data_IF_542533292383
#
_entry.id   IF_542533292383
#
_cell.length_a   1.000
_cell.length_b   1.000
_cell.length_c   1.000
_cell.angle_alpha   90.00
_cell.angle_beta   90.00
_cell.angle_gamma   90.00
#
_symmetry.space_group_name_H-M   'P 1'
#
loop_
_entity.id
_entity.type
_entity.pdbx_description
1 polymer ?
#
# COMPACT_ATOMS: atom_id res chain seq x y z
N UNK A 1 -32.17 -27.70 -4.41
CA UNK A 1 -30.83 -27.83 -5.35
C UNK A 1 -30.25 -26.49 -5.27
N UNK A 2 -29.03 -26.21 -5.37
CA UNK A 2 -27.97 -25.63 -5.35
C UNK A 2 -28.26 -25.59 -6.61
N UNK A 3 -27.74 -24.53 -7.23
CA UNK A 3 -26.77 -24.18 -8.83
C UNK A 3 -26.34 -22.97 -8.47
N UNK A 4 -25.48 -22.81 -7.55
CA UNK A 4 -24.40 -21.67 -7.55
C UNK A 4 -23.18 -22.60 -8.20
N UNK A 5 -22.44 -21.60 -9.39
CA UNK A 5 -21.23 -21.72 -10.51
C UNK A 5 -21.21 -21.27 -11.50
N UNK A 6 -20.57 -20.81 -12.33
CA UNK A 6 -19.12 -20.35 -11.82
C UNK A 6 -18.47 -19.43 -13.06
N UNK A 7 -17.89 -18.00 -12.79
CA UNK A 7 -17.45 -17.05 -13.79
C UNK A 7 -16.40 -16.04 -13.30
N UNK A 8 -14.85 -17.05 -13.59
CA UNK A 8 -13.79 -16.38 -13.22
C UNK A 8 -13.29 -15.51 -12.46
N UNK A 9 -13.24 -15.85 -11.01
CA UNK A 9 -12.46 -15.27 -10.10
C UNK A 9 -11.04 -14.66 -10.73
N UNK A 10 -11.00 -13.69 -11.24
CA UNK A 10 -9.53 -13.17 -11.11
C UNK A 10 -8.63 -13.23 -10.14
N UNK A 11 -7.82 -14.44 -10.15
CA UNK A 11 -6.70 -14.56 -8.98
C UNK A 11 -6.90 -13.53 -8.11
N UNK A 12 -7.33 -13.22 -7.47
CA UNK A 12 -7.02 -11.95 -6.39
C UNK A 12 -5.65 -11.99 -6.30
N UNK A 13 -4.79 -10.94 -6.40
CA UNK A 13 -3.87 -10.75 -6.62
C UNK A 13 -2.66 -10.23 -5.34
N UNK A 14 -1.82 -10.43 -5.38
CA UNK A 14 -1.33 -10.75 -3.55
C UNK A 14 -1.48 -9.75 -2.64
N UNK A 15 -2.17 -8.13 -3.18
CA UNK A 15 -2.78 -7.50 -2.56
C UNK A 15 -4.12 -7.61 -1.98
N UNK A 16 -4.66 -8.34 -2.67
CA UNK A 16 -6.50 -8.94 -2.21
C UNK A 16 -6.51 -10.05 -0.87
N UNK A 17 -4.79 -10.10 -0.43
CA UNK A 17 -4.75 -11.04 1.51
C UNK A 17 -5.50 -10.89 2.08
N UNK A 18 -6.44 -11.04 2.83
CA UNK A 18 -6.50 -10.52 4.24
C UNK A 18 -5.80 -10.81 5.20
N UNK A 19 -4.63 -9.36 5.86
CA UNK A 19 -3.51 -9.74 6.70
C UNK A 19 -4.21 -9.38 7.82
N UNK A 20 -4.45 -10.68 8.77
CA UNK A 20 -4.88 -10.75 9.94
C UNK A 20 -3.75 -9.92 11.15
N UNK A 21 -4.10 -9.03 11.50
CA UNK A 21 -2.83 -7.80 12.47
C UNK A 21 -3.80 -7.87 13.85
N UNK A 22 -4.17 -8.96 14.44
CA UNK A 22 -4.79 -9.09 15.62
C UNK A 22 -3.90 -10.16 16.66
N UNK A 23 -3.12 -11.09 16.03
CA UNK A 23 -2.18 -11.84 16.72
C UNK A 23 -0.68 -10.82 16.84
N UNK A 24 -0.63 -10.50 18.24
CA UNK A 24 0.55 -9.60 18.38
C UNK A 24 1.07 -8.56 18.05
N UNK A 25 0.87 -7.47 18.32
CA UNK A 25 1.36 -6.09 18.28
C UNK A 25 2.50 -5.88 19.00
N UNK A 26 3.48 -6.54 18.61
CA UNK A 26 5.28 -6.60 19.19
C UNK A 26 5.00 -5.20 19.51
N UNK A 27 5.58 -5.05 21.36
CA UNK A 27 6.21 -3.48 20.89
C UNK A 27 7.05 -3.40 20.42
N UNK A 28 7.37 -2.59 19.44
CA UNK A 28 7.87 -2.53 18.60
C UNK A 28 9.52 -1.82 19.60
N UNK A 29 10.80 -1.88 19.35
CA UNK A 29 11.78 -1.25 19.79
C UNK A 29 11.36 0.50 19.77
N UNK A 30 12.07 1.28 20.51
CA UNK A 30 11.86 2.61 20.10
C UNK A 30 12.45 3.39 19.13
N UNK A 31 11.27 3.72 18.07
CA UNK A 31 11.44 4.31 16.60
C UNK A 31 12.06 5.50 16.64
N UNK A 32 13.33 5.70 16.16
CA UNK A 32 14.30 6.87 15.85
C UNK A 32 13.73 7.50 14.85
N UNK A 33 13.65 8.54 14.96
CA UNK A 33 13.61 9.77 13.70
C UNK A 33 14.24 9.14 12.10
N UNK A 34 14.96 8.47 12.08
CA UNK A 34 15.65 8.33 10.91
C UNK A 34 14.81 7.19 10.19
N UNK A 35 14.05 6.15 11.24
CA UNK A 35 13.14 5.19 10.75
C UNK A 35 11.57 5.65 10.52
N UNK A 36 11.67 7.10 10.48
CA UNK A 36 10.46 7.98 10.05
C UNK A 36 11.18 8.09 8.75
N UNK A 37 10.24 8.62 7.36
CA UNK A 37 10.02 9.45 6.56
C UNK A 37 10.78 10.75 6.28
N UNK A 38 11.14 10.88 7.81
CA UNK A 38 11.60 12.51 7.61
C UNK A 38 12.32 12.40 7.29
N UNK A 39 12.65 13.63 5.97
CA UNK A 39 13.87 13.95 5.38
C UNK A 39 13.69 13.09 4.05
N UNK A 40 12.65 12.13 4.07
CA UNK A 40 12.82 11.47 2.67
C UNK A 40 11.13 11.63 2.15
N UNK A 41 11.33 11.69 1.07
CA UNK A 41 9.69 12.34 0.40
C UNK A 41 8.83 13.33 0.64
N UNK A 42 8.06 14.03 -0.34
CA UNK A 42 7.58 15.50 -0.18
C UNK A 42 6.64 15.86 1.20
N UNK A 43 7.16 17.15 1.44
CA UNK A 43 6.39 17.18 2.53
C UNK A 43 4.83 17.51 2.65
N UNK A 44 4.44 17.24 3.45
CA UNK A 44 2.68 17.34 3.86
C UNK A 44 2.67 18.62 3.94
N UNK A 45 1.85 19.03 2.37
CA UNK A 45 1.75 20.14 1.39
C UNK A 45 2.79 20.36 0.35
N UNK A 46 3.95 19.23 -0.25
CA UNK A 46 4.08 19.49 -1.42
C UNK A 46 3.26 19.61 -2.74
N UNK A 47 4.36 20.71 -3.21
CA UNK A 47 3.55 20.68 -4.67
C UNK A 47 4.07 19.41 -5.68
N UNK A 48 2.71 18.71 -5.33
CA UNK A 48 2.61 17.25 -6.54
C UNK A 48 2.94 17.56 -7.94
N UNK A 49 2.28 18.72 -7.97
CA UNK A 49 3.17 19.41 -9.80
C UNK A 49 4.30 18.91 -10.32
N UNK A 50 5.15 18.76 -9.48
CA UNK A 50 6.40 18.27 -10.05
C UNK A 50 6.31 16.74 -10.63
N UNK A 51 5.84 16.06 -9.71
CA UNK A 51 5.79 14.08 -9.60
C UNK A 51 4.85 14.06 -10.74
N UNK A 52 3.82 15.17 -11.03
CA UNK A 52 2.56 14.78 -12.38
C UNK A 52 3.63 15.10 -13.63
N UNK A 53 4.41 16.09 -13.48
CA UNK A 53 5.13 16.29 -15.03
C UNK A 53 6.04 15.25 -14.97
N UNK A 54 7.00 14.58 -13.93
CA UNK A 54 7.86 13.85 -14.69
C UNK A 54 7.19 12.04 -14.50
N UNK A 55 5.82 12.03 -14.78
CA UNK A 55 5.43 11.02 -15.14
C UNK A 55 5.85 10.17 -15.69
N UNK A 56 5.86 8.39 -15.53
CA UNK A 56 6.87 7.82 -16.30
C UNK A 56 5.50 7.49 -17.06
N UNK A 57 5.85 6.99 -18.05
CA UNK A 57 4.77 6.40 -19.35
C UNK A 57 4.10 5.38 -18.92
N UNK A 58 4.17 4.18 -17.99
CA UNK A 58 3.73 3.54 -17.76
C UNK A 58 2.33 3.85 -16.37
N UNK A 59 2.21 4.70 -15.99
CA UNK A 59 1.33 5.03 -15.11
C UNK A 59 0.05 5.45 -15.41
N UNK A 60 -0.33 4.85 -16.67
CA UNK A 60 -1.51 5.01 -17.47
C UNK A 60 -2.72 3.80 -17.07
#
# INVERSE_FOLDING_TARGET
MLVTEPGIRVPRGDDDRVVDLSDDLVVLPEQTTDDTDHGWGERPGGDDDWLLAERPPHWG
#
